data_IF_606253209278
#
_entry.id   IF_606253209278
#
_cell.length_a   1.000
_cell.length_b   1.000
_cell.length_c   1.000
_cell.angle_alpha   90.00
_cell.angle_beta   90.00
_cell.angle_gamma   90.00
#
_symmetry.space_group_name_H-M   'P 1'
#
loop_
_entity.id
_entity.type
_entity.pdbx_description
1 polymer ?
#
# COMPACT_ATOMS: atom_id res chain seq x y z
N UNK A 1 -8.37 -1.77 -19.94
CA UNK A 1 -9.36 -1.50 -18.88
C UNK A 1 -10.58 -2.14 -18.09
N UNK A 2 -11.12 -2.86 -17.38
CA UNK A 2 -12.46 -2.85 -17.33
C UNK A 2 -12.86 -1.80 -16.68
N UNK A 3 -14.42 -1.63 -17.24
CA UNK A 3 -15.15 -0.14 -17.02
C UNK A 3 -15.40 0.20 -15.32
N UNK A 4 -15.22 1.04 -14.77
CA UNK A 4 -15.22 1.73 -13.91
C UNK A 4 -16.89 0.96 -13.31
N UNK A 5 -17.06 0.37 -12.47
CA UNK A 5 -18.77 0.18 -11.52
C UNK A 5 -18.94 0.90 -10.23
N UNK A 6 -20.19 0.99 -10.01
CA UNK A 6 -20.68 1.62 -8.95
C UNK A 6 -21.01 0.83 -7.55
N UNK A 7 -20.58 0.25 -6.62
CA UNK A 7 -21.24 -0.41 -5.84
C UNK A 7 -21.23 -0.10 -4.51
N UNK A 8 -22.77 -0.71 -3.94
CA UNK A 8 -23.12 -0.31 -2.21
C UNK A 8 -22.33 -0.97 -1.53
N UNK A 9 -21.58 -0.65 -0.26
CA UNK A 9 -20.55 -1.54 0.31
C UNK A 9 -21.35 -1.59 1.55
N UNK A 10 -21.00 -2.19 2.43
CA UNK A 10 -21.27 -2.07 4.25
C UNK A 10 -19.91 -2.10 4.81
N UNK A 11 -20.07 -1.13 5.59
CA UNK A 11 -18.82 -1.14 6.47
C UNK A 11 -18.78 -2.35 7.46
N UNK A 12 -17.62 -3.30 7.25
CA UNK A 12 -17.49 -4.37 7.93
C UNK A 12 -16.65 -4.47 9.30
N UNK A 13 -15.63 -3.53 9.34
CA UNK A 13 -14.33 -3.00 10.25
C UNK A 13 -14.24 -1.76 10.21
N UNK A 14 -13.47 -0.73 11.01
CA UNK A 14 -13.10 0.24 11.19
C UNK A 14 -11.91 -0.05 12.12
N UNK A 15 -10.64 -0.18 11.73
CA UNK A 15 -9.33 -0.61 12.44
C UNK A 15 -8.46 1.03 13.02
N UNK A 16 -8.48 1.65 13.66
CA UNK A 16 -8.03 2.87 14.28
C UNK A 16 -6.47 2.21 14.22
N UNK A 17 -5.37 2.72 13.96
CA UNK A 17 -4.22 2.80 14.38
C UNK A 17 -2.88 3.77 15.03
N UNK A 18 -4.19 4.68 15.64
CA UNK A 18 -3.84 5.82 16.61
C UNK A 18 -3.23 7.18 15.17
N UNK A 19 -2.51 7.84 15.70
CA UNK A 19 -2.11 9.07 15.18
C UNK A 19 -3.11 9.35 13.85
N UNK A 20 -4.44 8.93 13.82
CA UNK A 20 -5.36 9.37 13.03
C UNK A 20 -5.15 8.77 11.61
N UNK A 21 -4.32 7.48 11.69
CA UNK A 21 -4.46 6.48 10.88
C UNK A 21 -5.57 5.05 10.79
N UNK A 22 -6.56 4.64 10.07
CA UNK A 22 -7.39 3.97 9.94
C UNK A 22 -7.57 3.00 8.75
N UNK A 23 -7.84 1.81 9.18
CA UNK A 23 -7.97 1.01 8.07
C UNK A 23 -9.73 0.39 8.02
N UNK A 24 -10.20 0.48 7.00
CA UNK A 24 -11.70 0.05 6.66
C UNK A 24 -12.07 -1.15 6.13
N UNK A 25 -12.51 -1.96 6.46
CA UNK A 25 -12.39 -3.54 5.74
C UNK A 25 -14.36 -3.31 5.23
N UNK A 26 -14.45 -3.03 3.99
CA UNK A 26 -16.02 -2.92 3.34
C UNK A 26 -16.43 -4.43 2.58
N UNK A 27 -17.76 -5.04 2.75
CA UNK A 27 -18.48 -6.07 1.64
C UNK A 27 -19.14 -5.38 0.91
N UNK A 28 -18.90 -6.16 -0.25
CA UNK A 28 -20.29 -5.82 -1.17
C UNK A 28 -20.81 -6.24 -1.52
N UNK A 29 -22.43 -5.94 -1.63
CA UNK A 29 -23.31 -6.34 -1.95
C UNK A 29 -23.71 -7.31 -2.98
N UNK A 30 -22.89 -7.00 -4.21
CA UNK A 30 -22.39 -7.94 -5.79
C UNK A 30 -21.14 -8.10 -5.65
N UNK A 31 -20.59 -9.38 -6.61
CA UNK A 31 -19.35 -9.51 -6.31
C UNK A 31 -18.94 -8.19 -7.59
N UNK A 32 -17.77 -7.67 -7.08
CA UNK A 32 -16.69 -6.73 -7.70
C UNK A 32 -16.25 -7.10 -8.92
N UNK A 33 -15.82 -6.35 -9.95
CA UNK A 33 -15.21 -6.72 -11.25
C UNK A 33 -13.87 -7.13 -10.80
N UNK A 34 -13.19 -7.11 -11.72
CA UNK A 34 -11.67 -8.02 -11.79
C UNK A 34 -11.02 -6.51 -11.48
N UNK A 35 -9.94 -6.24 -10.75
CA UNK A 35 -9.04 -5.60 -10.54
C UNK A 35 -7.80 -5.96 -10.76
N UNK A 36 -6.88 -5.28 -10.45
CA UNK A 36 -5.00 -5.56 -10.43
C UNK A 36 -4.73 -4.80 -8.85
N UNK A 37 -3.32 -5.32 -8.59
CA UNK A 37 -3.06 -4.81 -7.98
C UNK A 37 -2.60 -3.29 -7.96
N UNK A 38 -2.39 -2.52 -7.30
CA UNK A 38 -1.67 -1.06 -6.99
C UNK A 38 -3.22 -0.20 -8.04
N UNK A 39 -4.42 -0.77 -8.36
CA UNK A 39 -5.24 -0.08 -8.59
C UNK A 39 -6.25 0.65 -7.63
N UNK A 40 -6.70 1.93 -7.60
CA UNK A 40 -7.56 2.49 -6.17
C UNK A 40 -9.26 2.45 -7.13
N UNK A 41 -9.77 2.57 -5.68
CA UNK A 41 -11.53 3.24 -5.95
C UNK A 41 -11.80 4.50 -5.41
N UNK A 42 -12.85 5.20 -6.20
CA UNK A 42 -13.30 5.88 -5.29
C UNK A 42 -14.18 5.86 -4.01
N UNK A 43 -14.05 6.60 -2.77
CA UNK A 43 -14.84 6.00 -2.14
C UNK A 43 -15.75 7.87 -1.61
N UNK A 44 -17.63 7.29 -1.42
CA UNK A 44 -18.14 8.70 -0.94
C UNK A 44 -19.08 8.30 -0.06
N UNK A 45 -18.78 9.07 1.25
CA UNK A 45 -19.35 9.20 2.01
C UNK A 45 -20.94 10.08 1.92
N UNK A 46 -21.48 9.82 0.78
CA UNK A 46 -22.89 11.09 1.02
C UNK A 46 -23.52 9.91 0.01
N UNK A 47 -24.84 9.63 -0.18
CA UNK A 47 -25.67 9.05 -0.81
C UNK A 47 -25.96 9.18 -2.18
N UNK A 48 -25.72 8.44 -2.63
CA UNK A 48 -25.88 7.99 -4.40
C UNK A 48 -26.76 7.99 -5.14
N UNK A 49 -28.10 8.04 -5.97
CA UNK A 49 -28.75 8.26 -6.31
C UNK A 49 -28.35 7.83 -8.14
N UNK A 50 -28.60 6.38 -8.35
CA UNK A 50 -28.41 6.04 -9.67
C UNK A 50 -28.59 6.90 -10.62
N UNK A 51 -29.84 8.07 -10.45
CA UNK A 51 -29.77 9.16 -11.60
C UNK A 51 -28.96 10.02 -11.48
N UNK A 52 -28.28 10.52 -10.70
CA UNK A 52 -27.92 11.58 -10.46
C UNK A 52 -26.29 11.45 -10.70
N UNK A 53 -25.39 12.47 -10.24
CA UNK A 53 -23.98 12.32 -10.79
C UNK A 53 -23.29 11.85 -9.63
N UNK A 54 -21.99 11.46 -9.60
CA UNK A 54 -21.63 10.88 -8.98
C UNK A 54 -20.72 11.67 -7.37
N UNK A 55 -21.19 11.32 -6.08
CA UNK A 55 -20.86 12.47 -5.36
C UNK A 55 -19.58 12.67 -5.30
N UNK A 56 -19.25 14.00 -4.35
CA UNK A 56 -18.07 14.25 -3.86
C UNK A 56 -17.07 12.87 -3.38
N UNK A 57 -16.31 12.40 -3.42
CA UNK A 57 -15.51 10.85 -3.17
C UNK A 57 -13.70 11.56 -3.08
N UNK A 58 -13.25 10.95 -2.63
CA UNK A 58 -11.81 10.32 -2.72
C UNK A 58 -11.52 9.19 -3.23
N UNK A 59 -10.22 9.09 -3.22
CA UNK A 59 -9.08 7.62 -4.04
C UNK A 59 -8.40 7.04 -3.24
N UNK A 60 -8.53 5.88 -3.28
CA UNK A 60 -7.81 5.10 -2.10
C UNK A 60 -7.73 4.31 -2.83
N UNK A 61 -6.07 3.54 -2.79
CA UNK A 61 -5.96 2.21 -3.26
C UNK A 61 -6.33 1.12 -2.70
N UNK A 62 -6.76 0.10 -3.42
CA UNK A 62 -7.27 -1.22 -3.35
C UNK A 62 -5.97 -2.08 -2.66
N UNK A 63 -6.40 -2.12 -1.13
CA UNK A 63 -5.95 -3.01 -0.54
C UNK A 63 -5.88 -4.68 -0.06
N UNK A 64 -6.98 -4.63 -0.40
CA UNK A 64 -7.79 -6.41 -0.56
C UNK A 64 -6.95 -7.40 -1.08
N UNK A 65 -7.04 -8.92 -1.37
CA UNK A 65 -6.65 -9.24 -2.48
C UNK A 65 -7.55 -8.98 -3.70
N UNK A 66 -7.18 -9.24 -5.08
CA UNK A 66 -7.87 -9.38 -5.88
C UNK A 66 -9.26 -10.40 -6.41
N UNK A 67 -8.75 -11.66 -5.14
CA UNK A 67 -8.86 -13.13 -5.30
C UNK A 67 -10.50 -12.83 -4.56
N UNK A 68 -10.67 -12.10 -3.44
CA UNK A 68 -11.44 -11.73 -2.93
C UNK A 68 -12.55 -10.87 -3.29
N UNK A 69 -13.64 -11.46 -3.96
CA UNK A 69 -14.20 -10.75 -5.24
C UNK A 69 -15.79 -10.02 -4.31
N UNK A 70 -15.81 -10.19 -2.73
CA UNK A 70 -17.03 -9.39 -2.28
C UNK A 70 -16.27 -8.81 -1.16
N UNK A 71 -15.34 -8.29 -1.01
CA UNK A 71 -14.17 -7.73 0.25
C UNK A 71 -13.60 -6.42 0.07
N UNK A 72 -13.44 -5.49 0.39
CA UNK A 72 -12.16 -4.35 0.22
C UNK A 72 -11.74 -3.46 1.38
N UNK A 73 -10.56 -3.71 0.88
CA UNK A 73 -9.54 -3.00 1.86
C UNK A 73 -8.87 -1.56 1.78
N UNK A 74 -9.21 -0.62 2.57
CA UNK A 74 -8.54 0.67 2.22
C UNK A 74 -7.76 1.30 3.61
N UNK A 75 -6.87 1.75 3.69
CA UNK A 75 -6.48 2.64 4.55
C UNK A 75 -5.91 4.26 4.13
N UNK A 76 -6.30 4.79 5.19
CA UNK A 76 -6.23 5.82 4.54
C UNK A 76 -5.63 6.67 6.41
N UNK A 77 -4.69 7.89 6.09
CA UNK A 77 -4.60 9.40 7.23
C UNK A 77 -5.32 10.15 7.17
N UNK A 78 -5.47 10.97 8.17
CA UNK A 78 -6.33 11.93 8.15
C UNK A 78 -5.23 12.91 7.70
N UNK A 79 -6.02 13.85 6.66
CA UNK A 79 -4.64 15.04 6.35
C UNK A 79 -5.62 16.11 5.29
N UNK A 80 -6.49 16.12 5.18
CA UNK A 80 -7.51 17.41 4.83
C UNK A 80 -9.37 16.57 5.07
N UNK A 81 -10.10 18.02 4.65
CA UNK A 81 -11.42 17.74 5.05
C UNK A 81 -12.01 16.42 4.99
N UNK A 82 -11.81 15.80 3.82
CA UNK A 82 -12.60 14.56 3.50
C UNK A 82 -12.83 13.30 4.46
N UNK A 83 -10.91 13.19 4.45
CA UNK A 83 -10.73 12.49 5.81
C UNK A 83 -10.60 12.91 7.00
N UNK A 84 -11.16 13.99 7.07
CA UNK A 84 -11.63 14.21 8.73
C UNK A 84 -13.21 13.70 8.90
N UNK A 85 -13.55 14.16 7.59
CA UNK A 85 -15.45 13.50 7.61
C UNK A 85 -15.51 12.16 7.86
N UNK A 86 -14.54 11.57 6.89
CA UNK A 86 -14.20 9.68 7.04
C UNK A 86 -13.88 9.62 8.50
N UNK A 87 -13.36 10.44 9.40
CA UNK A 87 -12.82 10.03 10.75
C UNK A 87 -13.51 9.84 11.50
N UNK A 88 -14.94 11.10 11.04
CA UNK A 88 -15.69 11.64 12.19
C UNK A 88 -17.11 10.96 11.72
N UNK A 89 -17.52 10.72 10.45
CA UNK A 89 -18.84 10.43 9.96
C UNK A 89 -18.70 8.54 9.43
N UNK A 90 -17.60 7.76 9.46
CA UNK A 90 -17.84 6.20 9.15
C UNK A 90 -18.23 5.53 10.70
N UNK A 91 -18.99 4.52 10.38
CA UNK A 91 -19.40 3.66 11.88
C UNK A 91 -19.53 2.02 10.91
N UNK A 92 -18.97 1.75 11.57
CA UNK A 92 -19.75 -0.11 11.70
C UNK A 92 -21.01 -0.77 10.99
N UNK A 93 -21.12 -1.22 10.36
CA UNK A 93 -22.10 -1.21 9.64
C UNK A 93 -23.25 -0.46 8.87
N UNK A 94 -22.35 0.82 8.87
CA UNK A 94 -22.82 2.15 7.64
C UNK A 94 -22.60 1.66 6.15
N UNK A 95 -23.76 2.00 5.41
CA UNK A 95 -23.54 2.08 3.85
C UNK A 95 -22.94 3.01 3.24
N UNK A 96 -22.52 2.77 2.69
CA UNK A 96 -20.88 3.87 1.65
C UNK A 96 -20.84 2.82 0.10
N UNK A 97 -20.63 4.20 -0.66
CA UNK A 97 -20.71 3.61 -2.40
C UNK A 97 -19.09 3.90 -2.63
N UNK A 98 -19.07 2.90 -3.50
CA UNK A 98 -17.53 2.94 -4.12
C UNK A 98 -18.08 2.59 -5.74
N UNK A 99 -16.39 3.66 -6.08
CA UNK A 99 -16.72 2.76 -7.66
C UNK A 99 -15.20 2.61 -7.86
N UNK A 100 -14.90 1.85 -8.75
CA UNK A 100 -13.88 1.02 -9.09
C UNK A 100 -13.74 -0.18 -10.78
N UNK A 101 -12.76 -0.19 -10.72
CA UNK A 101 -11.23 -0.07 -10.49
C UNK A 101 -11.02 0.82 -11.71
N UNK A 102 -10.02 1.87 -11.19
CA UNK A 102 -9.30 2.65 -11.82
C UNK A 102 -7.73 2.65 -11.47
N UNK A 103 -7.11 3.42 -12.30
CA UNK A 103 -5.38 3.89 -12.58
C UNK A 103 -4.74 2.94 -13.42
N UNK A 104 -3.59 3.33 -13.51
CA UNK A 104 -2.92 2.74 -14.84
C UNK A 104 -1.26 1.92 -13.88
N UNK A 105 -1.52 2.89 -12.20
CA UNK A 105 -0.37 2.07 -11.67
C UNK A 105 -0.67 0.62 -11.15
N UNK A 106 -0.21 -0.37 -12.23
CA UNK A 106 -0.73 -1.99 -12.30
C UNK A 106 0.98 -2.25 -12.01
N UNK A 107 1.22 -3.02 -10.71
CA UNK A 107 2.53 -4.12 -10.38
C UNK A 107 1.95 -5.00 -11.70
N UNK A 108 3.32 -5.45 -11.89
CA UNK A 108 3.26 -6.58 -12.93
C UNK A 108 4.16 -7.44 -12.33
N UNK A 109 4.07 -8.70 -12.31
CA UNK A 109 4.96 -9.28 -12.47
C UNK A 109 5.94 -8.93 -13.06
N UNK A 110 7.13 -9.14 -12.68
CA UNK A 110 8.38 -9.18 -13.11
C UNK A 110 9.83 -9.78 -12.45
N UNK A 111 10.74 -10.19 -13.26
CA UNK A 111 11.42 -10.65 -12.30
C UNK A 111 12.57 -10.31 -11.05
N UNK A 112 12.51 -8.91 -11.08
CA UNK A 112 13.19 -8.21 -9.43
C UNK A 112 12.20 -6.92 -9.65
N UNK A 113 11.61 -6.99 -8.37
CA UNK A 113 10.71 -5.62 -8.16
C UNK A 113 10.78 -5.13 -6.68
N UNK A 114 10.91 -3.51 -6.67
CA UNK A 114 11.49 -3.35 -5.86
C UNK A 114 10.34 -2.18 -4.80
N UNK A 115 9.34 -2.55 -3.88
CA UNK A 115 8.49 -1.35 -3.47
C UNK A 115 8.87 -0.24 -2.25
N UNK A 116 9.25 1.08 -2.31
CA UNK A 116 9.43 1.68 -1.68
C UNK A 116 7.91 2.42 -1.17
N UNK A 117 7.70 2.24 -0.14
CA UNK A 117 6.54 2.42 0.85
C UNK A 117 6.66 3.85 1.58
N UNK A 118 5.95 5.13 2.15
CA UNK A 118 6.00 5.59 3.25
C UNK A 118 4.37 5.59 3.80
N UNK A 119 4.39 5.08 5.20
CA UNK A 119 2.91 5.45 5.65
C UNK A 119 1.73 4.72 4.58
N UNK A 120 0.51 5.62 4.93
CA UNK A 120 -0.75 4.62 3.97
C UNK A 120 0.12 4.48 2.33
N UNK A 121 1.36 4.56 1.99
CA UNK A 121 1.45 4.28 0.47
C UNK A 121 1.30 2.50 0.13
N UNK A 122 1.47 2.19 2.07
CA UNK A 122 1.87 0.51 1.53
C UNK A 122 0.76 0.02 0.87
N UNK A 123 -0.35 0.40 1.21
CA UNK A 123 -1.81 -0.07 0.91
C UNK A 123 -1.44 -0.42 -0.94
N UNK A 124 -0.89 0.79 -2.08
CA UNK A 124 -0.57 0.40 -3.24
C UNK A 124 -0.09 -1.06 -3.56
N UNK A 125 0.65 -1.06 -2.70
CA UNK A 125 1.74 -2.87 -2.40
C UNK A 125 0.62 -4.10 -1.89
N UNK A 126 -0.17 -4.19 -1.13
CA UNK A 126 -0.85 -5.12 0.08
C UNK A 126 -1.20 -6.18 -1.22
N UNK A 127 -2.43 -5.41 -1.89
CA UNK A 127 -2.89 -6.55 -3.16
C UNK A 127 -2.13 -7.66 -3.78
N UNK A 128 -0.87 -6.79 -4.10
CA UNK A 128 0.45 -7.99 -4.20
C UNK A 128 1.03 -8.88 -3.70
N UNK A 129 1.37 -8.33 -2.70
CA UNK A 129 2.24 -9.09 -1.68
C UNK A 129 1.12 -10.03 -0.91
N UNK A 130 -0.21 -9.91 -0.47
CA UNK A 130 -0.95 -10.88 -0.29
C UNK A 130 -1.05 -11.90 -1.20
N UNK A 131 -1.26 -11.41 -2.44
CA UNK A 131 -1.15 -12.63 -3.42
C UNK A 131 0.19 -13.55 -3.34
N UNK A 132 1.28 -13.11 -3.01
CA UNK A 132 2.51 -13.82 -3.20
C UNK A 132 2.37 -15.37 -2.68
N UNK A 133 3.18 -16.81 -3.55
CA UNK A 133 2.74 -18.07 -3.02
C UNK A 133 4.23 -18.44 -3.42
N UNK A 134 4.29 -19.26 -2.25
CA UNK A 134 6.19 -20.22 -2.38
C UNK A 134 6.00 -20.62 -3.98
N UNK A 135 5.70 -20.51 -5.23
CA UNK A 135 5.97 -20.35 -6.38
C UNK A 135 6.32 -19.46 -7.09
N UNK A 136 6.50 -18.21 -6.33
CA UNK A 136 6.78 -17.13 -7.11
C UNK A 136 8.33 -17.34 -7.00
N UNK A 137 9.65 -16.81 -7.50
CA UNK A 137 10.88 -17.17 -7.72
C UNK A 137 11.45 -16.19 -7.88
N UNK A 138 10.78 -14.74 -7.61
CA UNK A 138 11.47 -13.69 -8.14
C UNK A 138 11.74 -12.76 -7.01
N UNK A 139 12.74 -11.92 -7.33
CA UNK A 139 13.27 -11.17 -6.46
C UNK A 139 12.68 -9.79 -5.77
N UNK A 140 11.82 -9.98 -5.01
CA UNK A 140 10.92 -8.81 -4.55
C UNK A 140 11.43 -8.44 -3.23
N UNK A 141 11.41 -7.26 -3.56
CA UNK A 141 12.26 -6.37 -2.13
C UNK A 141 11.14 -5.12 -1.52
N UNK A 142 10.87 -5.07 -0.39
CA UNK A 142 9.78 -4.12 0.40
C UNK A 142 10.96 -3.11 0.96
N UNK A 143 10.97 -1.86 0.77
CA UNK A 143 11.35 -0.99 2.04
C UNK A 143 10.11 -0.40 2.26
N UNK A 144 9.88 -0.31 3.65
CA UNK A 144 8.65 0.48 4.21
C UNK A 144 8.91 1.48 5.47
N UNK A 145 8.66 2.62 5.17
CA UNK A 145 9.23 3.70 6.45
C UNK A 145 7.71 4.10 7.04
N UNK A 146 7.83 4.39 8.09
CA UNK A 146 6.51 4.60 9.18
C UNK A 146 7.27 5.64 10.31
N UNK A 147 6.37 7.05 11.09
CA UNK A 147 7.40 7.46 11.92
C UNK A 147 7.03 6.64 12.92
N UNK A 148 6.59 5.63 13.72
CA UNK A 148 6.31 4.98 14.84
C UNK A 148 6.50 3.19 13.92
N UNK A 149 6.86 2.31 15.21
CA UNK A 149 6.19 1.12 14.87
C UNK A 149 4.79 0.57 14.63
N UNK A 150 4.20 0.96 15.51
CA UNK A 150 2.74 0.92 15.44
C UNK A 150 1.77 1.06 14.09
N UNK A 151 2.57 2.20 13.37
CA UNK A 151 2.24 2.52 12.11
C UNK A 151 2.92 2.01 11.22
N UNK A 152 3.36 0.93 11.57
CA UNK A 152 3.79 -0.26 10.51
C UNK A 152 2.34 -1.10 10.03
N UNK A 153 1.37 -0.33 9.05
CA UNK A 153 0.12 -1.25 8.86
C UNK A 153 0.62 -2.19 7.91
N UNK A 154 -0.07 -3.25 8.00
CA UNK A 154 -0.31 -5.01 7.91
C UNK A 154 1.16 -5.45 7.89
N UNK A 155 1.87 -5.32 9.01
CA UNK A 155 3.32 -5.49 9.35
C UNK A 155 2.70 -7.49 9.64
N UNK A 156 1.97 -8.18 10.17
CA UNK A 156 1.93 -9.16 10.47
C UNK A 156 1.66 -10.04 8.78
N UNK A 157 1.16 -9.18 7.70
CA UNK A 157 0.77 -10.20 6.32
C UNK A 157 2.61 -10.20 6.22
N UNK A 158 2.96 -9.11 6.15
CA UNK A 158 4.78 -8.41 5.35
C UNK A 158 5.41 -9.58 6.11
N UNK A 159 5.34 -9.64 7.08
CA UNK A 159 6.50 -10.54 8.07
C UNK A 159 5.93 -12.08 7.71
N UNK A 160 4.68 -12.46 7.83
CA UNK A 160 4.29 -13.65 7.32
C UNK A 160 4.95 -14.00 5.94
N UNK A 161 5.04 -13.22 5.14
CA UNK A 161 5.38 -13.73 3.39
C UNK A 161 6.58 -13.66 3.58
N UNK A 162 7.50 -12.56 3.92
CA UNK A 162 8.83 -12.56 4.09
C UNK A 162 9.35 -13.90 4.62
N UNK A 163 8.93 -13.67 5.78
CA UNK A 163 9.30 -15.64 6.56
C UNK A 163 9.15 -17.04 5.83
N UNK A 164 8.70 -16.86 4.33
CA UNK A 164 8.74 -17.72 3.29
C UNK A 164 9.92 -18.00 2.75
N UNK A 165 10.20 -18.84 1.94
CA UNK A 165 11.31 -19.06 0.73
C UNK A 165 10.64 -18.72 -0.36
N UNK A 166 10.46 -17.67 -0.71
CA UNK A 166 9.86 -17.16 -1.97
C UNK A 166 10.13 -15.95 -2.60
N UNK A 167 11.25 -15.61 -2.08
CA UNK A 167 12.13 -14.02 -2.63
C UNK A 167 11.64 -12.91 -2.44
N UNK A 168 10.62 -13.22 -0.97
CA UNK A 168 10.64 -12.03 -0.99
C UNK A 168 11.18 -11.13 0.61
N UNK A 169 11.79 -9.91 0.19
CA UNK A 169 12.78 -9.45 1.45
C UNK A 169 12.10 -8.37 1.75
N UNK A 170 11.84 -8.10 3.11
CA UNK A 170 11.40 -6.92 3.93
C UNK A 170 12.14 -5.94 4.44
N UNK A 171 12.07 -4.83 4.50
CA UNK A 171 13.03 -3.35 5.08
C UNK A 171 12.55 -2.88 5.81
N UNK A 172 12.07 -2.26 7.51
CA UNK A 172 11.13 -1.66 7.81
C UNK A 172 12.21 -0.68 8.68
N UNK A 173 11.89 0.46 8.14
CA UNK A 173 12.59 2.26 8.63
C UNK A 173 11.63 2.81 9.69
N UNK A 174 11.84 2.84 10.22
CA UNK A 174 11.47 3.85 11.91
C UNK A 174 11.87 4.79 12.42
N UNK A 175 11.24 6.29 12.33
CA UNK A 175 11.74 7.36 12.69
C UNK A 175 12.06 7.83 14.30
N UNK A 176 11.09 7.02 15.05
CA UNK A 176 11.28 7.14 16.43
C UNK A 176 11.09 5.55 16.82
N UNK A 177 12.12 5.20 17.43
CA UNK A 177 12.28 4.18 18.05
C UNK A 177 12.42 4.49 19.58
N UNK A 178 10.79 4.17 19.89
CA UNK A 178 10.30 4.21 21.59
C UNK A 178 10.72 2.97 22.05
N UNK A 179 10.78 1.74 21.44
CA UNK A 179 11.38 0.48 21.87
C UNK A 179 12.39 0.21 22.23
N UNK A 180 12.80 0.16 23.27
CA UNK A 180 14.06 -0.17 24.16
C UNK A 180 14.86 -2.13 23.72
N UNK A 181 13.85 -2.66 22.69
CA UNK A 181 14.27 -3.82 22.15
C UNK A 181 15.25 -3.95 20.69
N UNK A 182 16.28 -3.46 21.02
CA UNK A 182 17.53 -3.46 20.13
C UNK A 182 17.53 -5.08 20.23
N UNK A 183 16.88 -5.46 19.09
CA UNK A 183 16.87 -6.78 18.64
C UNK A 183 18.34 -7.19 17.92
N UNK A 184 19.53 -7.28 18.57
CA UNK A 184 20.97 -7.62 18.09
C UNK A 184 20.64 -8.27 16.56
N UNK A 185 21.70 -6.92 15.43
CA UNK A 185 21.51 -7.39 14.47
C UNK A 185 22.51 -8.42 13.87
N UNK A 186 22.15 -9.83 14.37
CA UNK A 186 23.18 -10.76 14.45
C UNK A 186 21.79 -12.08 13.10
N UNK A 187 21.50 -12.28 12.30
CA UNK A 187 21.36 -13.26 11.29
C UNK A 187 20.51 -12.52 10.22
N UNK A 188 20.71 -12.89 8.70
CA UNK A 188 19.95 -12.52 7.87
C UNK A 188 18.68 -13.20 7.35
N UNK A 189 17.60 -12.95 8.01
CA UNK A 189 16.58 -13.08 8.30
C UNK A 189 15.32 -12.18 7.86
N UNK A 190 15.06 -11.73 6.80
CA UNK A 190 14.17 -11.00 6.62
C UNK A 190 12.87 -11.03 7.54
N UNK A 191 11.77 -10.11 8.38
CA UNK A 191 12.32 -8.82 7.64
C UNK A 191 13.22 -8.22 8.56
N UNK A 192 14.45 -7.14 7.99
CA UNK A 192 15.05 -6.21 8.81
C UNK A 192 14.45 -5.10 9.14
N UNK A 193 15.28 -4.52 10.55
CA UNK A 193 14.85 -3.17 11.03
C UNK A 193 15.93 -1.94 11.02
N UNK A 194 15.40 -0.83 10.52
CA UNK A 194 16.41 0.53 10.40
C UNK A 194 16.03 1.68 11.11
N UNK A 195 16.51 2.28 11.49
CA UNK A 195 16.24 3.76 12.93
C UNK A 195 16.07 5.07 11.42
N UNK A 196 15.52 5.58 11.87
CA UNK A 196 15.15 6.61 10.66
C UNK A 196 14.41 6.48 9.32
N UNK A 197 14.58 7.25 8.41
CA UNK A 197 13.62 7.52 7.44
C UNK A 197 14.24 6.64 6.31
N UNK A 198 13.23 5.91 5.00
CA UNK A 198 13.50 5.21 4.33
C UNK A 198 14.64 5.72 3.59
N UNK A 199 15.56 4.55 3.52
CA UNK A 199 16.66 5.13 2.33
C UNK A 199 17.11 4.18 1.70
N UNK A 200 17.39 4.67 0.26
CA UNK A 200 18.02 3.64 -0.41
C UNK A 200 19.70 3.08 0.05
N UNK A 201 20.42 4.06 0.63
CA UNK A 201 21.80 3.59 0.80
C UNK A 201 21.69 2.73 1.79
N UNK A 202 20.80 2.16 2.76
CA UNK A 202 20.59 1.06 3.72
C UNK A 202 20.68 0.13 3.14
N UNK A 203 19.65 -0.06 1.56
CA UNK A 203 19.42 -1.30 0.89
C UNK A 203 19.97 -1.87 -0.41
N UNK A 204 20.63 -0.62 -0.58
CA UNK A 204 21.19 -0.77 -2.02
C UNK A 204 22.51 -2.37 -2.21
N UNK A 205 22.93 -2.40 -1.29
CA UNK A 205 23.78 -3.74 -1.81
C UNK A 205 22.80 -5.19 -1.24
N UNK A 206 21.39 -5.26 -0.98
CA UNK A 206 20.33 -5.57 -0.89
C UNK A 206 20.29 -6.11 -1.69
N UNK A 207 19.80 -5.46 -2.95
CA UNK A 207 19.37 -5.60 -4.20
C UNK A 207 20.22 -6.35 -5.31
N UNK A 208 19.88 -7.32 -5.87
CA UNK A 208 20.82 -8.32 -6.43
C UNK A 208 21.22 -7.95 -8.17
N UNK A 209 20.02 -7.19 -8.55
CA UNK A 209 20.44 -6.50 -9.95
C UNK A 209 19.71 -4.93 -9.59
N UNK A 210 20.47 -4.47 -9.42
CA UNK A 210 19.40 -2.75 -8.81
C UNK A 210 19.09 -2.07 -10.60
N UNK A 211 19.85 -2.52 -11.38
CA UNK A 211 19.46 -1.75 -13.19
C UNK A 211 18.87 -2.27 -13.47
N UNK A 212 18.37 -3.91 -12.97
CA UNK A 212 17.40 -4.01 -14.03
C UNK A 212 15.90 -4.44 -13.20
N UNK A 213 15.99 -3.99 -11.92
CA UNK A 213 14.98 -3.32 -11.09
C UNK A 213 13.71 -2.95 -11.50
N UNK A 214 12.56 -3.01 -11.26
CA UNK A 214 11.41 -2.10 -11.60
C UNK A 214 11.21 -1.23 -10.11
N UNK A 215 11.07 -0.21 -10.05
CA UNK A 215 11.14 0.51 -8.87
C UNK A 215 9.47 0.85 -8.85
N UNK A 216 8.93 0.91 -7.72
CA UNK A 216 7.26 1.36 -7.36
C UNK A 216 7.20 1.92 -5.98
N UNK A 217 6.64 3.02 -6.36
CA UNK A 217 6.79 4.37 -4.97
C UNK A 217 5.59 4.69 -4.96
N UNK A 218 5.23 4.77 -3.65
CA UNK A 218 3.85 5.34 -2.81
C UNK A 218 4.46 5.95 -1.64
N UNK A 219 3.89 6.79 -1.62
CA UNK A 219 3.81 7.69 -0.37
C UNK A 219 3.89 9.03 -0.08
N UNK A 220 4.17 9.68 1.18
CA UNK A 220 4.70 11.42 1.23
C UNK A 220 5.14 11.91 -0.25
N UNK A 221 5.03 12.82 -0.80
CA UNK A 221 5.28 13.79 -2.21
C UNK A 221 6.96 13.97 -1.71
N UNK A 222 7.25 14.28 -1.30
CA UNK A 222 8.39 14.54 -0.69
C UNK A 222 9.43 13.09 -0.69
N UNK A 223 8.81 12.47 0.14
CA UNK A 223 9.65 10.65 0.01
C UNK A 223 9.96 10.13 -1.51
N UNK A 224 8.43 10.85 -2.07
CA UNK A 224 8.90 10.27 -3.54
C UNK A 224 9.65 10.96 -4.51
N UNK A 225 10.13 12.25 -4.39
CA UNK A 225 10.91 13.11 -5.05
C UNK A 225 11.92 13.43 -4.77
N UNK A 226 12.70 12.71 -3.23
CA UNK A 226 13.93 12.47 -3.31
C UNK A 226 14.13 10.88 -3.69
N UNK A 227 13.35 9.81 -3.55
CA UNK A 227 14.06 8.75 -3.89
C UNK A 227 13.82 8.19 -5.50
N UNK A 228 12.61 8.94 -5.98
CA UNK A 228 12.90 8.61 -7.47
C UNK A 228 14.10 9.99 -7.64
N UNK A 229 14.77 10.75 -7.74
CA UNK A 229 16.52 11.53 -7.84
C UNK A 229 17.32 11.32 -7.33
N UNK A 230 16.76 10.20 -6.13
CA UNK A 230 18.37 9.20 -5.85
C UNK A 230 18.25 8.16 -6.94
N UNK A 231 17.34 7.50 -7.43
CA UNK A 231 17.42 6.29 -8.46
C UNK A 231 18.06 6.52 -9.51
N UNK A 232 17.50 7.82 -10.18
CA UNK A 232 18.01 8.68 -11.43
C UNK A 232 19.22 8.74 -11.32
N UNK A 233 20.20 9.62 -10.16
CA UNK A 233 21.23 9.54 -9.73
C UNK A 233 22.32 8.43 -9.72
N UNK A 234 21.67 7.33 -9.62
CA UNK A 234 21.98 5.85 -9.77
C UNK A 234 22.04 5.03 -11.44
N UNK A 235 21.91 6.27 -12.68
CA UNK A 235 21.46 5.62 -13.69
C UNK A 235 20.25 4.43 -14.03
N UNK A 236 19.30 4.58 -12.85
CA UNK A 236 18.00 3.70 -12.93
C UNK A 236 17.01 4.25 -14.19
N UNK A 237 16.85 3.61 -15.04
CA UNK A 237 16.39 4.08 -16.27
C UNK A 237 14.94 4.90 -15.89
N UNK A 238 14.25 5.92 -16.25
CA UNK A 238 13.23 6.45 -16.03
C UNK A 238 11.69 5.63 -16.20
N UNK A 239 11.47 4.51 -16.63
CA UNK A 239 10.69 3.52 -17.62
C UNK A 239 10.53 2.36 -16.37
N UNK A 240 11.84 2.01 -15.64
CA UNK A 240 11.77 1.35 -14.46
C UNK A 240 11.34 1.97 -13.11
N UNK A 241 10.69 3.42 -12.90
CA UNK A 241 10.56 3.99 -11.87
C UNK A 241 9.13 4.47 -12.23
N UNK A 242 8.14 3.45 -10.97
CA UNK A 242 6.67 3.65 -11.36
C UNK A 242 6.88 4.51 -9.87
N UNK A 243 5.80 5.31 -10.26
CA UNK A 243 4.85 6.33 -8.70
C UNK A 243 3.66 6.45 -8.65
N UNK A 244 3.46 6.09 -7.82
CA UNK A 244 1.86 6.30 -7.20
C UNK A 244 1.69 7.62 -6.57
N UNK A 245 0.92 8.95 -7.10
CA UNK A 245 1.32 9.97 -6.58
C UNK A 245 0.26 10.27 -6.75
N UNK A 246 -1.13 10.13 -5.69
CA UNK A 246 -2.18 10.58 -5.09
C UNK A 246 -2.48 12.03 -4.74
N UNK A 247 -1.43 12.52 -4.67
CA UNK A 247 -2.18 14.16 -3.72
C UNK A 247 -1.90 15.40 -4.53
#
# INVERSE_FOLDING_TARGET
>A
MATPQKFRCRINKITDHGDHVYTVDLASERLLPRFKPGQFLHLTLDDYDPSGFWPESRVFSIASSPAQRNDLRISYSVKGRYTARMENELQEGQMVWVKLPYGDFVIRDADNVAFLAGGTGITAFIAFIDGLTNEFHNNIFLAYGARKPELLLYRDLIDAKAGTDNGFHAFYFVETDESSDKSDATHSQSPEFFTGCLSLEAIWNRLENPQETTYYIAGPPAMIQGLTGNLLKRDIAPEMIKVDAWE
#
